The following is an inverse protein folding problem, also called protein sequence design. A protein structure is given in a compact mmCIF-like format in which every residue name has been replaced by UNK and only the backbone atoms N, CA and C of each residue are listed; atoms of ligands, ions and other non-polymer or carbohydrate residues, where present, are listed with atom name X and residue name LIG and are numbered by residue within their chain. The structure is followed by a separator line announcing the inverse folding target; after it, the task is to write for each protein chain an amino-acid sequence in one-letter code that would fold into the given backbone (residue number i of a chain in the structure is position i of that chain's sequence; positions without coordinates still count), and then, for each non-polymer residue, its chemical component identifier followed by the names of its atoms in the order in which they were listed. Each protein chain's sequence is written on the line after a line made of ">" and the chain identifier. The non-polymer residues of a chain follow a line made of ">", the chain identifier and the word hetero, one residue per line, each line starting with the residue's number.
data_IF_071835496172
#
_entry.id   IF_071835496172
#
_cell.length_a   1.000
_cell.length_b   1.000
_cell.length_c   1.000
_cell.angle_alpha   90.00
_cell.angle_beta   90.00
_cell.angle_gamma   90.00
#
_symmetry.space_group_name_H-M   'P 1'
#
loop_
_entity.id
_entity.type
_entity.pdbx_description
1 polymer ?
#
# COMPACT_ATOMS: atom_id res chain seq x y z
N UNK A 1 -13.87 11.30 -31.03
CA UNK A 1 -15.62 11.69 -30.21
C UNK A 1 -15.42 10.83 -29.53
N UNK A 2 -16.15 11.26 -28.17
CA UNK A 2 -15.91 10.81 -27.08
C UNK A 2 -17.46 10.14 -27.21
N UNK A 3 -17.64 8.63 -26.99
CA UNK A 3 -18.37 7.70 -27.00
C UNK A 3 -18.77 7.10 -25.77
N UNK A 4 -20.03 7.99 -25.32
CA UNK A 4 -20.78 7.80 -23.71
C UNK A 4 -20.64 6.30 -23.32
N UNK A 5 -20.86 5.07 -24.15
CA UNK A 5 -21.04 3.69 -24.15
C UNK A 5 -19.28 3.12 -23.77
N UNK A 6 -18.58 3.77 -23.76
CA UNK A 6 -17.24 3.63 -23.02
C UNK A 6 -17.20 3.75 -21.70
N UNK A 7 -18.01 4.70 -20.72
CA UNK A 7 -18.10 4.80 -19.28
C UNK A 7 -19.07 3.27 -18.79
N UNK A 8 -20.14 2.69 -19.66
CA UNK A 8 -20.65 1.16 -19.43
C UNK A 8 -19.55 0.46 -19.31
N UNK A 9 -18.41 0.45 -19.91
CA UNK A 9 -17.32 -0.94 -19.66
C UNK A 9 -16.94 -0.89 -18.39
N UNK A 10 -16.80 -1.73 -17.74
CA UNK A 10 -15.61 -2.53 -16.79
C UNK A 10 -14.85 -1.33 -16.80
N UNK A 11 -14.35 -0.66 -15.36
CA UNK A 11 -13.50 -0.18 -15.41
C UNK A 11 -11.98 -0.33 -14.73
N UNK A 12 -10.74 -0.22 -15.88
CA UNK A 12 -9.74 -0.73 -15.51
C UNK A 12 -9.62 0.18 -13.62
N UNK A 13 -8.47 -0.57 -12.66
CA UNK A 13 -8.59 -0.17 -11.72
C UNK A 13 -6.70 -0.01 -11.27
N UNK A 14 -6.09 0.37 -10.86
CA UNK A 14 -4.78 0.31 -10.71
C UNK A 14 -4.62 0.75 -9.03
N UNK A 15 -4.22 -0.26 -8.21
CA UNK A 15 -4.03 0.27 -6.81
C UNK A 15 -2.15 0.74 -6.56
N UNK A 16 -2.22 1.42 -6.94
CA UNK A 16 -0.38 1.86 -6.91
C UNK A 16 0.28 1.82 -5.52
N UNK A 17 0.64 0.91 -4.86
CA UNK A 17 1.21 0.65 -3.86
C UNK A 17 3.33 1.10 -3.77
N UNK A 18 3.70 1.49 -3.01
CA UNK A 18 5.10 1.54 -3.17
C UNK A 18 5.72 -0.08 -3.01
N UNK A 19 4.99 -0.74 -2.85
CA UNK A 19 5.84 -2.15 -3.09
C UNK A 19 5.15 -3.14 -4.55
N UNK A 20 3.76 -2.84 -4.38
CA UNK A 20 3.27 -3.82 -5.09
C UNK A 20 2.02 -2.80 -6.02
N UNK A 21 1.72 -2.83 -7.28
CA UNK A 21 0.75 -2.43 -8.06
C UNK A 21 -0.04 -3.52 -7.95
N UNK A 22 -1.35 -3.48 -8.14
CA UNK A 22 -2.55 -4.48 -8.26
C UNK A 22 -3.47 -3.93 -9.05
N UNK A 23 -3.70 -4.30 -9.83
CA UNK A 23 -4.25 -4.34 -11.80
C UNK A 23 -5.45 -5.23 -11.75
N UNK A 24 -6.61 -4.89 -12.43
CA UNK A 24 -7.66 -5.49 -12.42
C UNK A 24 -9.19 -4.67 -13.24
N UNK A 25 -10.16 -5.12 -13.21
CA UNK A 25 -11.49 -4.84 -13.65
C UNK A 25 -12.04 -4.41 -12.35
N UNK A 26 -13.23 -3.48 -12.79
CA UNK A 26 -14.59 -3.27 -12.26
C UNK A 26 -15.68 -4.41 -12.07
N UNK A 27 -16.00 -4.84 -11.05
CA UNK A 27 -16.97 -6.15 -10.47
C UNK A 27 -16.59 -7.28 -10.33
N UNK A 28 -14.88 -7.22 -10.18
CA UNK A 28 -14.42 -8.34 -9.58
C UNK A 28 -14.02 -8.34 -8.38
N UNK A 29 -13.84 -9.43 -7.67
CA UNK A 29 -13.66 -9.68 -5.93
C UNK A 29 -12.38 -9.45 -5.78
N UNK A 30 -11.28 -9.60 -6.84
CA UNK A 30 -10.18 -9.07 -6.12
C UNK A 30 -9.48 -8.48 -7.38
N UNK A 31 -7.93 -8.53 -7.94
CA UNK A 31 -7.46 -8.14 -8.80
C UNK A 31 -6.92 -8.98 -9.37
N UNK A 32 -6.58 -9.04 -10.42
CA UNK A 32 -6.37 -9.86 -11.56
C UNK A 32 -4.65 -10.40 -11.74
N UNK A 33 -3.94 -9.34 -11.64
CA UNK A 33 -2.63 -9.39 -11.19
C UNK A 33 -2.23 -8.26 -10.04
N UNK A 34 -1.06 -8.72 -9.53
CA UNK A 34 -0.14 -8.25 -8.20
C UNK A 34 1.23 -8.24 -8.49
N UNK A 35 1.69 -7.09 -9.37
CA UNK A 35 3.48 -7.85 -9.61
C UNK A 35 3.64 -6.14 -8.42
N UNK A 36 5.41 -6.54 -8.67
CA UNK A 36 6.03 -5.72 -8.24
C UNK A 36 6.10 -4.02 -8.76
N UNK A 37 6.37 -3.39 -7.61
CA UNK A 37 6.16 -1.77 -8.44
C UNK A 37 7.97 -1.19 -8.32
N UNK A 38 8.55 -2.14 -9.36
CA UNK A 38 9.96 -1.99 -9.61
C UNK A 38 10.29 -2.34 -11.04
N UNK A 39 11.39 -1.28 -11.53
CA UNK A 39 11.87 -1.29 -12.58
C UNK A 39 13.23 -1.59 -12.60
N UNK A 40 13.82 -2.31 -13.59
CA UNK A 40 15.67 -2.71 -13.41
C UNK A 40 15.69 -2.24 -14.94
N UNK A 41 16.44 -1.62 -14.85
CA UNK A 41 17.81 -0.94 -15.90
C UNK A 41 18.92 -1.84 -15.89
N UNK A 42 19.34 -2.14 -17.54
CA UNK A 42 21.49 -2.80 -17.22
C UNK A 42 21.69 -2.15 -16.62
N UNK A 43 22.52 -2.56 -16.10
CA UNK A 43 23.78 -2.09 -15.26
C UNK A 43 24.99 -1.66 -16.61
N UNK A 44 25.27 -2.34 -16.89
CA UNK A 44 25.97 -2.12 -18.42
C UNK A 44 25.75 -1.67 -19.45
N UNK A 45 25.67 -0.97 -20.44
CA UNK A 45 25.18 -0.65 -22.01
C UNK A 45 26.14 -1.61 -22.47
N UNK A 46 25.99 -2.88 -22.77
CA UNK A 46 26.68 -3.78 -23.24
C UNK A 46 25.78 -3.75 -25.22
N UNK A 47 26.78 -2.88 -25.82
CA UNK A 47 26.18 -2.71 -27.29
C UNK A 47 27.50 -4.18 -27.65
N UNK A 48 26.54 -5.36 -27.90
CA UNK A 48 26.75 -6.66 -28.30
C UNK A 48 25.78 -6.64 -29.68
N UNK A 49 26.76 -7.20 -30.71
CA UNK A 49 26.29 -6.89 -32.16
C UNK A 49 24.60 -7.89 -31.77
N UNK A 50 23.75 -7.61 -32.44
CA UNK A 50 22.82 -7.67 -33.25
C UNK A 50 21.65 -8.26 -32.51
N UNK A 51 21.07 -8.08 -31.31
CA UNK A 51 19.81 -8.39 -30.76
C UNK A 51 19.32 -6.93 -30.07
N UNK A 52 18.33 -6.69 -30.37
CA UNK A 52 17.63 -5.63 -29.52
C UNK A 52 17.26 -6.15 -28.31
N UNK A 53 18.48 -5.55 -27.38
CA UNK A 53 18.43 -5.35 -26.14
C UNK A 53 17.13 -4.49 -25.13
N UNK A 54 16.30 -5.60 -24.73
CA UNK A 54 15.21 -4.64 -23.75
C UNK A 54 15.25 -3.39 -23.04
N UNK A 55 15.43 -2.43 -22.80
CA UNK A 55 15.55 -1.30 -22.45
C UNK A 55 15.41 -1.25 -20.54
N UNK A 56 14.63 -2.24 -20.87
CA UNK A 56 13.92 -2.02 -18.79
C UNK A 56 12.86 -3.36 -18.63
N UNK A 57 13.47 -3.73 -17.38
CA UNK A 57 12.42 -4.69 -17.21
C UNK A 57 11.31 -4.70 -16.19
N UNK A 58 10.05 -4.92 -15.68
CA UNK A 58 9.19 -4.58 -15.13
C UNK A 58 9.08 -6.14 -13.87
N UNK A 59 8.55 -5.33 -12.95
CA UNK A 59 7.79 -6.30 -11.63
C UNK A 59 8.74 -7.68 -11.21
N UNK A 60 8.36 -8.28 -11.36
CA UNK A 60 8.82 -9.82 -11.29
C UNK A 60 10.30 -9.91 -12.32
N UNK A 61 9.95 -9.63 -12.93
CA UNK A 61 10.82 -10.08 -14.48
C UNK A 61 12.72 -9.30 -13.88
N UNK A 62 12.16 -8.19 -13.38
CA UNK A 62 13.25 -7.12 -12.58
C UNK A 62 13.84 -8.01 -11.43
N UNK A 63 13.12 -8.51 -10.47
CA UNK A 63 13.50 -9.13 -9.25
C UNK A 63 14.61 -9.80 -9.50
N UNK A 64 13.73 -10.99 -10.69
CA UNK A 64 14.96 -11.83 -10.85
C UNK A 64 16.03 -11.96 -11.21
N UNK A 65 16.12 -10.76 -12.18
CA UNK A 65 17.31 -10.32 -12.61
C UNK A 65 18.37 -9.49 -12.04
N UNK A 66 18.18 -9.04 -10.95
CA UNK A 66 18.70 -8.23 -9.98
C UNK A 66 20.34 -7.88 -9.62
N UNK A 67 20.88 -8.77 -10.14
CA UNK A 67 22.12 -8.86 -10.29
C UNK A 67 23.25 -8.43 -11.65
N UNK A 68 22.36 -8.22 -12.51
CA UNK A 68 22.50 -8.09 -13.93
C UNK A 68 22.08 -6.47 -13.55
N UNK A 69 21.17 -6.08 -13.45
CA UNK A 69 19.91 -5.08 -12.66
C UNK A 69 20.16 -3.96 -12.04
N UNK A 70 20.17 -2.78 -12.20
CA UNK A 70 19.92 -1.88 -11.19
C UNK A 70 18.47 -1.45 -11.14
N UNK A 71 18.18 -2.11 -10.29
CA UNK A 71 16.73 -1.50 -9.57
C UNK A 71 16.23 -0.21 -9.10
N UNK A 72 14.99 0.15 -9.64
CA UNK A 72 14.37 1.40 -9.03
C UNK A 72 12.87 1.10 -8.57
N UNK A 73 12.96 1.97 -7.72
CA UNK A 73 11.33 2.09 -7.23
C UNK A 73 10.88 3.20 -7.21
N UNK A 74 9.48 3.66 -8.52
CA UNK A 74 9.07 4.64 -8.72
C UNK A 74 8.61 5.23 -7.39
N UNK A 75 7.81 4.63 -7.02
CA UNK A 75 7.23 5.03 -5.75
C UNK A 75 7.78 4.95 -4.78
N UNK A 76 7.87 5.93 -4.06
CA UNK A 76 8.74 6.13 -2.43
C UNK A 76 7.84 7.18 -1.41
N UNK A 77 7.60 5.89 -0.40
CA UNK A 77 6.44 6.34 0.87
C UNK A 77 5.40 6.85 0.32
N UNK A 78 4.68 6.10 -0.37
CA UNK A 78 3.68 6.11 -1.44
C UNK A 78 3.12 7.58 -2.41
N UNK A 79 4.76 7.99 -2.56
CA UNK A 79 4.74 9.60 -3.78
C UNK A 79 5.30 9.37 -4.80
N UNK A 80 4.50 8.86 -6.29
CA UNK A 80 5.12 8.51 -7.44
C UNK A 80 6.45 9.97 -7.34
N UNK A 81 7.49 9.31 -7.84
CA UNK A 81 8.86 10.32 -8.07
C UNK A 81 9.57 10.21 -8.80
N UNK A 82 9.68 8.91 -9.85
CA UNK A 82 10.13 8.52 -11.21
C UNK A 82 8.48 8.34 -12.26
N UNK A 83 8.07 9.38 -12.85
CA UNK A 83 6.89 9.30 -13.27
C UNK A 83 6.99 8.28 -14.38
N UNK A 84 8.53 8.36 -15.39
CA UNK A 84 8.71 7.91 -16.78
C UNK A 84 8.87 5.94 -16.60
N UNK A 85 9.86 5.64 -15.36
CA UNK A 85 9.78 4.65 -15.06
C UNK A 85 7.77 3.90 -14.75
N UNK A 86 6.82 4.83 -13.96
CA UNK A 86 5.81 4.73 -13.35
C UNK A 86 4.98 4.23 -14.72
N UNK A 87 5.40 5.39 -15.73
CA UNK A 87 4.84 4.73 -16.99
C UNK A 87 5.26 3.49 -17.77
N UNK A 88 6.26 2.96 -17.65
CA UNK A 88 6.94 1.39 -18.31
C UNK A 88 6.12 1.03 -17.68
N UNK A 89 5.75 0.64 -16.36
CA UNK A 89 5.17 -0.03 -15.33
C UNK A 89 3.25 -0.53 -15.57
N UNK A 90 3.18 0.73 -15.75
CA UNK A 90 1.39 0.80 -16.64
C UNK A 90 1.18 0.66 -17.67
N UNK A 91 2.23 0.96 -18.78
CA UNK A 91 2.16 0.17 -20.20
C UNK A 91 1.97 -1.06 -19.76
N UNK A 92 3.36 -1.94 -19.55
CA UNK A 92 3.75 -3.34 -18.80
C UNK A 92 2.15 -3.53 -18.76
N UNK A 93 1.64 -3.60 -17.58
CA UNK A 93 0.49 -3.69 -16.93
C UNK A 93 -0.63 -3.97 -17.86
N UNK A 94 -1.20 -2.77 -18.61
CA UNK A 94 -1.71 -2.43 -19.88
C UNK A 94 -1.91 -3.91 -21.23
N UNK A 95 -0.82 -3.93 -21.80
CA UNK A 95 -0.02 -4.93 -22.36
C UNK A 95 -0.06 -5.95 -22.36
N UNK A 96 0.80 -6.16 -21.16
CA UNK A 96 1.68 -7.78 -20.94
C UNK A 96 0.19 -8.33 -19.55
N UNK A 97 0.00 -7.68 -19.00
CA UNK A 97 -0.74 -8.64 -18.00
C UNK A 97 -2.25 -8.49 -18.08
N UNK A 98 -3.13 -7.62 -18.82
CA UNK A 98 -4.53 -6.90 -18.85
C UNK A 98 -4.66 -7.53 -20.03
N UNK A 99 -3.86 -7.32 -20.93
CA UNK A 99 -4.11 -7.75 -22.90
C UNK A 99 -4.84 -6.67 -23.63
N UNK A 100 -5.13 -5.45 -22.21
CA UNK A 100 -5.89 -4.51 -22.80
C UNK A 100 -5.34 -2.85 -23.48
N UNK A 101 -5.83 -2.24 -24.24
CA UNK A 101 -5.81 -0.81 -24.87
C UNK A 101 -6.21 -0.19 -23.95
N UNK A 102 -5.42 1.14 -23.16
CA UNK A 102 -5.82 2.38 -22.50
C UNK A 102 -7.52 2.82 -22.76
N UNK A 103 -7.21 3.49 -24.20
CA UNK A 103 -8.06 4.17 -24.60
C UNK A 103 -9.68 3.50 -24.33
N UNK A 104 -9.95 2.24 -24.24
CA UNK A 104 -11.06 1.77 -24.73
C UNK A 104 -11.80 1.24 -22.97
N UNK A 105 -11.33 2.00 -22.05
CA UNK A 105 -11.92 1.45 -20.63
C UNK A 105 -11.90 2.78 -19.87
N UNK A 106 -12.67 3.27 -19.00
CA UNK A 106 -12.32 4.43 -18.13
C UNK A 106 -11.58 3.79 -17.30
N UNK A 107 -10.45 4.73 -16.13
CA UNK A 107 -9.40 4.01 -15.60
C UNK A 107 -9.78 5.31 -14.17
N UNK A 108 -9.61 4.00 -13.03
CA UNK A 108 -9.67 4.31 -11.54
C UNK A 108 -8.09 3.98 -10.86
N UNK A 109 -7.36 5.12 -10.65
CA UNK A 109 -6.30 5.17 -10.10
C UNK A 109 -6.09 5.41 -8.45
N UNK A 110 -5.67 4.84 -7.29
CA UNK A 110 -5.41 4.81 -5.89
C UNK A 110 -4.34 6.27 -5.91
N UNK A 111 -4.39 6.64 -4.76
CA UNK A 111 -3.50 7.76 -4.66
C UNK A 111 -3.38 7.32 -3.20
N UNK A 112 -2.05 7.54 -2.20
CA UNK A 112 -1.91 7.80 -1.11
C UNK A 112 -2.77 8.97 -0.31
N UNK A 113 -2.81 9.05 0.66
CA UNK A 113 -3.26 10.37 1.68
C UNK A 113 -2.11 11.64 1.30
N UNK A 114 -2.71 12.76 1.57
CA UNK A 114 -1.69 13.65 1.22
C UNK A 114 -0.95 13.74 -0.05
N UNK A 115 -1.43 13.62 -1.21
CA UNK A 115 -0.50 13.18 -2.20
C UNK A 115 -0.52 14.33 -2.48
N UNK A 116 0.40 15.19 -2.73
CA UNK A 116 1.20 16.42 -3.77
C UNK A 116 0.06 16.68 -4.87
N UNK A 117 -0.59 17.96 -4.69
CA UNK A 117 -1.70 18.70 -5.88
C UNK A 117 -0.69 18.50 -7.16
N UNK A 118 0.16 18.71 -7.05
CA UNK A 118 1.27 18.96 -8.82
C UNK A 118 1.40 17.30 -9.16
N UNK A 119 1.73 16.17 -8.15
CA UNK A 119 1.85 14.57 -8.48
C UNK A 119 0.21 14.47 -9.25
N UNK A 120 -1.00 14.82 -8.71
CA UNK A 120 -2.31 14.43 -8.53
C UNK A 120 -2.82 14.97 -10.50
N UNK A 121 -2.14 16.27 -10.65
CA UNK A 121 -2.17 16.82 -11.41
C UNK A 121 -1.53 16.16 -12.56
N UNK A 122 -0.68 15.53 -12.40
CA UNK A 122 1.04 14.91 -13.24
C UNK A 122 0.29 13.47 -13.61
N UNK A 123 -0.59 13.01 -12.96
CA UNK A 123 -0.97 11.62 -13.14
C UNK A 123 -2.38 11.61 -13.98
N UNK A 124 -2.82 13.03 -13.42
CA UNK A 124 -4.11 13.34 -14.58
C UNK A 124 -3.70 13.33 -15.86
N UNK A 125 -2.96 14.49 -15.98
CA UNK A 125 -2.02 14.34 -17.52
C UNK A 125 -1.83 13.31 -18.37
N UNK A 126 -1.35 12.27 -17.74
CA UNK A 126 -0.43 11.10 -18.36
C UNK A 126 -1.47 10.43 -18.61
N UNK A 127 -2.52 9.94 -18.15
CA UNK A 127 -3.75 9.09 -18.09
C UNK A 127 -4.92 9.84 -19.51
N UNK A 128 -4.84 11.00 -19.95
CA UNK A 128 -5.85 11.66 -20.74
C UNK A 128 -4.88 11.83 -21.96
N UNK A 129 -3.62 12.25 -21.71
CA UNK A 129 -2.60 12.82 -22.84
C UNK A 129 -1.16 11.48 -23.47
N UNK A 130 -1.13 10.82 -22.41
CA UNK A 130 -0.28 9.28 -23.37
C UNK A 130 -1.17 8.24 -23.29
N UNK A 131 -1.78 8.09 -22.50
CA UNK A 131 -2.60 6.47 -22.35
C UNK A 131 -3.84 6.78 -23.02
N UNK A 132 -4.62 8.08 -23.32
CA UNK A 132 -5.70 8.07 -24.26
C UNK A 132 -7.21 7.50 -23.47
N UNK A 133 -7.16 7.63 -22.38
CA UNK A 133 -8.12 7.14 -21.55
C UNK A 133 -9.22 7.87 -21.98
N UNK A 134 -10.35 7.34 -21.82
CA UNK A 134 -11.66 7.68 -22.00
C UNK A 134 -12.13 8.77 -21.03
N UNK A 135 -11.81 8.19 -19.24
CA UNK A 135 -12.32 8.90 -18.24
C UNK A 135 -11.31 8.66 -17.24
N UNK A 136 -11.21 9.12 -16.31
CA UNK A 136 -10.44 9.04 -14.95
C UNK A 136 -11.12 9.32 -13.86
N UNK A 137 -10.67 8.66 -12.91
CA UNK A 137 -10.87 8.93 -11.71
C UNK A 137 -9.79 8.95 -10.58
N UNK A 138 -9.70 9.35 -9.89
CA UNK A 138 -8.62 9.04 -8.77
C UNK A 138 -8.44 9.57 -7.00
N UNK A 139 -8.72 8.45 -6.77
CA UNK A 139 -9.37 8.22 -4.96
C UNK A 139 -8.22 7.93 -4.17
N UNK A 140 -8.60 8.09 -2.79
CA UNK A 140 -7.90 8.06 -2.12
C UNK A 140 -7.72 6.98 -1.86
N UNK A 141 -6.59 6.22 -1.30
CA UNK A 141 -6.44 4.29 -0.87
C UNK A 141 -7.35 4.22 0.67
N UNK A 142 -7.36 4.66 1.47
CA UNK A 142 -7.98 5.09 2.46
C UNK A 142 -9.97 5.00 2.91
N UNK A 143 -10.31 6.09 1.78
CA UNK A 143 -11.31 6.09 1.68
C UNK A 143 -12.17 4.63 1.11
N UNK A 144 -11.21 4.49 0.00
CA UNK A 144 -11.44 2.67 -0.78
C UNK A 144 -11.70 1.66 -0.12
N UNK A 145 -10.34 1.58 1.22
CA UNK A 145 -10.43 0.72 1.98
C UNK A 145 -11.86 0.71 2.85
N UNK A 146 -12.16 1.96 3.43
CA UNK A 146 -13.70 2.04 4.07
C UNK A 146 -14.73 1.47 3.49
N UNK A 147 -14.73 1.73 1.90
CA UNK A 147 -16.45 1.48 1.49
C UNK A 147 -15.51 -0.31 1.03
N UNK A 148 -14.36 -0.99 0.79
CA UNK A 148 -14.65 -2.43 0.85
C UNK A 148 -15.33 -2.89 2.24
N UNK A 149 -14.77 -2.45 3.73
CA UNK A 149 -15.74 -2.73 4.88
C UNK A 149 -17.33 -2.23 5.11
N UNK A 150 -17.94 -1.84 3.89
CA UNK A 150 -19.55 -1.41 4.04
C UNK A 150 -19.75 -0.33 4.65
N UNK A 151 -18.59 0.56 5.11
CA UNK A 151 -18.48 2.09 5.18
C UNK A 151 -18.40 3.14 4.87
N UNK A 152 -19.22 4.36 5.58
CA UNK A 152 -18.43 5.60 4.85
C UNK A 152 -18.47 6.81 6.16
N UNK A 153 -17.67 6.05 7.40
CA UNK A 153 -17.50 6.87 8.47
C UNK A 153 -16.44 5.75 9.20
N UNK A 154 -15.49 6.48 9.67
CA UNK A 154 -14.15 5.40 10.43
C UNK A 154 -12.86 5.72 10.32
N UNK A 155 -12.20 5.44 11.18
CA UNK A 155 -10.75 5.41 10.92
C UNK A 155 -9.89 4.46 10.45
N UNK A 156 -9.53 4.91 9.19
CA UNK A 156 -8.80 3.82 8.66
C UNK A 156 -6.95 3.41 9.16
N UNK A 157 -6.86 2.63 9.12
CA UNK A 157 -5.24 2.35 9.50
C UNK A 157 -4.63 1.61 7.87
N UNK A 158 -4.14 2.28 7.42
CA UNK A 158 -3.20 2.56 6.83
C UNK A 158 -1.96 1.81 6.68
N UNK A 159 -1.36 0.69 6.60
CA UNK A 159 -0.13 0.22 6.47
C UNK A 159 0.58 -0.55 5.80
N UNK A 160 1.17 -0.13 4.52
CA UNK A 160 1.60 -0.50 3.55
C UNK A 160 2.86 -1.02 3.50
N UNK A 161 3.65 -1.12 2.07
CA UNK A 161 5.20 -1.24 2.24
C UNK A 161 5.97 -0.23 2.85
N UNK A 162 5.30 0.68 1.91
CA UNK A 162 6.60 2.30 2.26
C UNK A 162 5.75 3.41 3.31
N UNK A 163 4.69 3.07 3.94
CA UNK A 163 4.60 4.14 4.77
C UNK A 163 3.00 3.50 5.39
N UNK A 164 3.01 4.24 6.36
CA UNK A 164 1.41 4.13 7.68
C UNK A 164 0.87 5.33 7.78
N UNK A 165 -0.17 5.15 7.58
CA UNK A 165 -1.16 6.44 7.91
C UNK A 165 -2.55 5.79 8.90
N UNK A 166 -2.69 6.91 9.74
CA UNK A 166 -4.03 6.94 10.23
C UNK A 166 -4.86 7.91 9.46
N UNK A 167 -5.94 7.55 8.40
CA UNK A 167 -6.94 8.31 7.89
C UNK A 167 -8.26 8.36 8.42
N UNK A 168 -8.55 9.88 9.34
CA UNK A 168 -10.20 9.50 9.49
C UNK A 168 -11.17 9.53 8.59
N UNK A 169 -12.13 9.20 7.75
CA UNK A 169 -12.80 9.67 7.16
C UNK A 169 -14.47 9.91 7.76
N UNK A 170 -15.19 11.08 7.24
CA UNK A 170 -16.24 11.32 7.63
C UNK A 170 -17.36 11.12 6.88
N UNK A 171 -18.39 10.41 6.28
CA UNK A 171 -19.33 10.37 5.28
C UNK A 171 -18.51 10.55 3.98
N UNK A 172 -17.58 9.91 3.73
CA UNK A 172 -17.01 9.69 2.50
C UNK A 172 -15.67 10.26 2.35
N UNK A 173 -15.79 11.16 3.09
CA UNK A 173 -14.73 12.39 3.40
C UNK A 173 -13.79 12.24 3.54
N UNK A 174 -12.20 12.48 3.53
CA UNK A 174 -10.84 12.09 4.30
C UNK A 174 -10.98 13.51 4.72
N UNK A 175 -10.45 13.49 6.41
CA UNK A 175 -10.31 14.68 6.90
C UNK A 175 -8.79 15.31 6.84
N UNK A 176 -8.30 16.43 6.13
CA UNK A 176 -6.60 16.33 5.57
C UNK A 176 -6.05 16.70 7.13
N UNK A 177 -6.68 17.51 7.76
CA UNK A 177 -6.13 17.97 9.08
C UNK A 177 -5.80 16.91 10.01
N UNK A 178 -6.14 15.83 10.20
CA UNK A 178 -6.62 15.14 10.96
C UNK A 178 -5.88 13.97 10.48
N UNK A 179 -4.86 13.93 9.69
CA UNK A 179 -4.18 12.14 8.67
C UNK A 179 -3.02 12.25 9.85
N UNK A 180 -2.55 11.13 10.18
CA UNK A 180 -1.11 11.41 10.60
C UNK A 180 -0.88 10.15 9.58
N UNK A 181 0.87 10.62 9.74
CA UNK A 181 1.92 9.93 8.68
C UNK A 181 3.26 9.14 9.44
N UNK A 182 3.62 7.77 9.60
CA UNK A 182 4.47 7.11 10.00
C UNK A 182 5.28 6.95 9.09
N UNK A 183 6.69 7.55 8.66
CA UNK A 183 7.47 6.64 7.98
C UNK A 183 8.23 5.79 7.93
N UNK A 184 7.40 4.77 8.61
CA UNK A 184 7.44 3.01 9.31
C UNK A 184 6.58 2.53 8.65
N UNK A 185 6.84 1.26 7.82
CA UNK A 185 6.29 0.33 6.95
C UNK A 185 6.89 -1.05 6.85
N UNK A 186 6.34 -1.66 6.14
CA UNK A 186 6.61 -3.08 5.74
C UNK A 186 8.26 -2.82 5.24
N UNK A 187 8.80 -1.57 4.03
CA UNK A 187 10.27 -1.82 4.24
C UNK A 187 11.14 -1.75 5.19
N UNK A 188 10.38 -0.89 5.89
CA UNK A 188 11.61 -0.54 7.48
C UNK A 188 11.66 -1.89 8.07
N UNK A 189 10.37 -2.51 8.75
CA UNK A 189 10.43 -3.85 9.07
C UNK A 189 10.95 -4.86 8.33
N UNK A 190 11.19 -5.12 6.99
CA UNK A 190 12.29 -6.22 6.38
C UNK A 190 13.51 -5.56 6.71
N UNK A 191 14.32 -4.15 6.63
CA UNK A 191 15.44 -3.73 7.23
C UNK A 191 16.03 -4.20 8.53
N UNK A 192 14.95 -3.94 9.20
CA UNK A 192 15.28 -3.94 11.08
C UNK A 192 15.36 -5.63 11.12
N UNK A 193 14.43 -6.20 10.68
CA UNK A 193 14.71 -7.66 10.47
C UNK A 193 15.67 -8.14 9.94
N UNK A 194 16.21 -7.61 9.02
CA UNK A 194 17.52 -7.69 8.53
C UNK A 194 18.76 -7.92 9.63
N UNK A 195 18.69 -6.54 9.86
CA UNK A 195 19.61 -6.54 11.08
C UNK A 195 19.63 -7.27 12.43
N UNK A 196 18.63 -7.09 12.87
CA UNK A 196 17.96 -8.78 14.17
C UNK A 196 18.59 -9.83 13.90
N UNK A 197 18.36 -10.19 12.10
CA UNK A 197 19.18 -11.95 11.96
C UNK A 197 20.70 -12.28 11.62
N UNK A 198 21.17 -10.48 11.38
CA UNK A 198 22.80 -11.22 11.27
C UNK A 198 23.28 -11.17 12.77
N UNK A 199 22.80 -9.49 13.48
CA UNK A 199 22.69 -10.02 15.23
C UNK A 199 22.55 -11.29 15.74
N UNK A 200 21.65 -11.87 15.59
CA UNK A 200 21.40 -13.59 16.45
C UNK A 200 22.33 -14.17 15.07
N UNK A 201 23.35 -14.12 14.49
CA UNK A 201 24.23 -14.87 13.71
C UNK A 201 23.91 -15.80 12.52
N UNK A 202 22.62 -15.42 12.17
CA UNK A 202 21.98 -15.78 10.99
C UNK A 202 23.26 -15.12 9.99
N UNK A 203 23.32 -16.15 8.79
CA UNK A 203 24.13 -16.15 7.35
C UNK A 203 23.27 -16.10 6.26
N UNK A 204 23.46 -15.40 5.45
CA UNK A 204 22.25 -15.76 4.18
C UNK A 204 24.18 -15.51 3.31
N UNK A 205 23.88 -16.48 2.16
CA UNK A 205 25.20 -16.31 0.84
C UNK A 205 25.07 -15.24 0.06
N UNK A 206 24.13 -14.84 -0.31
CA UNK A 206 23.72 -13.95 -1.60
C UNK A 206 23.04 -12.72 -0.74
N UNK A 207 22.94 -11.10 -1.07
CA UNK A 207 22.89 -10.44 -1.03
C UNK A 207 21.37 -10.41 -1.38
N UNK A 208 20.74 -10.81 -2.71
CA UNK A 208 19.76 -10.65 -3.76
C UNK A 208 18.57 -11.95 -3.55
N UNK A 209 19.04 -13.24 -2.67
CA UNK A 209 18.64 -13.64 -2.38
C UNK A 209 18.19 -13.71 -0.82
N UNK A 210 18.84 -12.98 0.45
CA UNK A 210 18.73 -12.42 1.19
C UNK A 210 17.59 -11.67 1.41
N UNK A 211 16.90 -10.46 0.80
CA UNK A 211 15.90 -9.90 0.86
C UNK A 211 14.65 -10.44 0.66
N UNK A 212 14.60 -11.45 -0.46
CA UNK A 212 13.37 -11.92 -0.90
C UNK A 212 12.99 -13.10 0.56
N UNK A 213 14.09 -13.90 0.84
CA UNK A 213 13.81 -15.18 2.26
C UNK A 213 13.53 -14.02 2.87
N UNK A 214 13.89 -12.65 3.27
CA UNK A 214 13.92 -11.97 4.64
C UNK A 214 12.37 -11.00 4.72
N UNK A 215 12.27 -10.88 4.04
CA UNK A 215 10.44 -10.65 3.02
C UNK A 215 9.90 -12.37 3.48
N UNK A 216 9.61 -13.55 2.91
CA UNK A 216 9.30 -14.01 3.23
C UNK A 216 9.27 -14.68 4.69
N UNK A 217 10.49 -14.78 5.57
CA UNK A 217 10.39 -14.99 6.71
C UNK A 217 9.00 -13.96 7.54
N UNK A 218 9.82 -12.49 7.23
CA UNK A 218 8.56 -11.25 7.82
C UNK A 218 6.97 -11.83 7.67
N UNK A 219 6.75 -11.92 6.26
CA UNK A 219 5.35 -12.85 5.85
C UNK A 219 4.71 -13.37 6.74
N UNK A 220 5.75 -14.44 6.46
CA UNK A 220 4.88 -16.04 7.00
C UNK A 220 5.31 -16.05 9.22
N UNK A 221 6.21 -15.16 9.25
CA UNK A 221 6.35 -16.06 10.85
C UNK A 221 6.18 -14.87 11.90
N UNK A 222 6.67 -13.65 11.38
CA UNK A 222 6.77 -12.23 12.55
C UNK A 222 4.84 -11.58 12.73
N UNK A 223 5.16 -11.72 13.87
CA UNK A 223 3.82 -11.34 14.72
C UNK A 223 3.98 -9.68 15.57
N UNK A 224 3.04 -9.55 15.90
CA UNK A 224 2.99 -8.31 17.12
C UNK A 224 2.94 -8.51 18.42
N UNK A 225 3.68 -8.85 19.39
CA UNK A 225 3.37 -9.51 20.24
C UNK A 225 1.79 -8.42 21.38
N UNK A 226 0.99 -8.75 22.03
CA UNK A 226 0.54 -7.90 22.77
C UNK A 226 1.10 -7.27 23.72
N UNK A 227 2.42 -7.92 24.50
CA UNK A 227 2.93 -7.29 25.45
C UNK A 227 4.58 -7.38 25.06
N UNK A 228 5.32 -6.87 24.88
CA UNK A 228 6.61 -7.17 23.97
C UNK A 228 7.33 -7.15 25.60
N UNK A 229 7.18 -7.06 26.80
CA UNK A 229 8.10 -7.26 28.22
C UNK A 229 7.69 -8.40 28.42
N UNK A 230 6.54 -9.11 28.14
CA UNK A 230 6.36 -10.36 28.56
C UNK A 230 6.63 -11.67 27.51
N UNK A 231 6.70 -10.99 26.51
CA UNK A 231 7.39 -11.97 25.33
C UNK A 231 8.53 -12.01 25.39
N UNK A 232 9.36 -11.28 25.49
CA UNK A 232 11.09 -11.14 26.08
C UNK A 232 11.15 -12.05 27.02
N UNK A 233 9.94 -11.97 28.18
CA UNK A 233 10.60 -12.67 29.44
C UNK A 233 10.24 -14.78 29.04
N UNK A 234 9.43 -14.75 28.27
CA UNK A 234 9.14 -16.18 28.20
C UNK A 234 11.16 -16.89 27.64
N UNK A 235 11.10 -18.54 28.12
CA UNK A 235 11.60 -19.34 27.39
C UNK A 235 11.95 -19.05 25.93
N UNK A 236 13.47 -18.77 25.42
CA UNK A 236 13.38 -19.37 24.02
C UNK A 236 12.78 -20.07 23.26
N UNK A 237 12.77 -21.67 23.62
CA UNK A 237 12.01 -22.19 23.22
C UNK A 237 10.42 -22.34 22.92
N UNK A 238 9.83 -21.18 23.47
CA UNK A 238 8.10 -20.65 23.32
C UNK A 238 7.92 -20.08 22.22
N UNK A 239 8.48 -18.98 22.18
CA UNK A 239 9.05 -17.95 20.90
C UNK A 239 10.06 -18.31 19.42
N UNK A 240 10.92 -19.44 19.78
CA UNK A 240 11.26 -20.27 18.83
C UNK A 240 10.79 -20.80 17.59
N UNK A 241 10.64 -20.62 15.90
CA UNK A 241 9.91 -20.76 14.58
C UNK A 241 11.04 -21.30 13.79
N UNK A 242 10.46 -22.48 13.43
CA UNK A 242 11.63 -22.95 11.90
C UNK A 242 10.71 -22.74 10.96
N UNK A 243 12.10 -22.48 9.88
CA UNK A 243 11.82 -21.71 8.73
C UNK A 243 12.87 -22.49 7.72
N UNK A 244 12.46 -22.71 6.77
CA UNK A 244 12.82 -23.85 5.89
C UNK A 244 13.60 -22.93 4.85
N UNK A 245 15.06 -22.39 4.69
CA UNK A 245 15.72 -21.99 3.42
C UNK A 245 15.06 -22.86 2.45
N UNK A 246 15.14 -21.89 1.11
CA UNK A 246 15.59 -22.07 -0.69
C UNK A 246 16.18 -24.22 -0.52
N UNK A 247 17.78 -23.67 -0.30
CA UNK A 247 18.19 -24.51 -0.38
C UNK A 247 17.89 -26.26 0.55
N UNK A 248 17.10 -25.85 1.34
CA UNK A 248 16.53 -26.96 2.24
C UNK A 248 16.70 -27.00 3.58
N UNK A 249 17.86 -26.28 3.91
CA UNK A 249 18.37 -25.99 6.01
C UNK A 249 17.05 -25.64 6.25
N UNK A 250 17.04 -26.25 7.65
CA UNK A 250 16.50 -25.15 8.74
C UNK A 250 17.12 -24.36 9.43
N UNK A 251 16.07 -22.97 9.56
CA UNK A 251 16.61 -22.20 10.75
C UNK A 251 15.46 -22.29 11.30
N UNK A 252 16.30 -21.46 12.98
CA UNK A 252 15.36 -21.41 13.70
C UNK A 252 15.62 -20.12 14.16
N UNK A 253 14.33 -19.17 14.74
CA UNK A 253 14.41 -17.69 14.72
C UNK A 253 13.44 -17.43 15.90
N UNK A 254 14.13 -16.56 16.52
CA UNK A 254 13.28 -16.36 18.38
C UNK A 254 12.26 -15.12 17.83
N UNK A 255 13.15 -14.30 19.23
CA UNK A 255 12.74 -12.81 19.45
C UNK A 255 12.75 -11.90 18.27
N UNK A 256 13.73 -11.60 17.30
CA UNK A 256 13.36 -11.32 16.45
C UNK A 256 12.04 -11.31 15.34
N UNK A 257 11.47 -12.22 15.36
CA UNK A 257 10.22 -12.59 15.10
C UNK A 257 9.02 -11.23 15.47
N UNK A 258 8.71 -10.83 16.57
CA UNK A 258 8.26 -9.81 17.26
C UNK A 258 8.61 -8.70 17.33
N UNK A 259 10.01 -8.81 17.54
CA UNK A 259 10.83 -7.29 18.05
C UNK A 259 10.80 -6.53 16.20
N UNK A 260 10.76 -7.21 15.35
CA UNK A 260 11.07 -6.14 13.83
C UNK A 260 9.78 -5.54 13.76
N UNK A 261 8.03 -5.91 13.84
CA UNK A 261 6.72 -5.12 13.85
C UNK A 261 7.01 -4.33 14.60
N UNK A 262 7.68 -4.07 16.23
CA UNK A 262 7.65 -3.85 17.28
C UNK A 262 7.75 -1.98 17.37
N UNK A 263 8.72 -2.04 16.17
CA UNK A 263 8.80 -0.60 15.36
C UNK A 263 8.30 0.35 15.25
N UNK A 264 6.63 -0.07 14.67
CA UNK A 264 5.35 0.52 14.60
C UNK A 264 4.80 1.08 15.53
N UNK A 265 5.42 0.48 17.00
CA UNK A 265 4.53 1.08 18.12
C UNK A 265 5.85 1.68 18.60
N UNK A 266 7.28 1.42 18.81
CA UNK A 266 8.18 2.03 19.45
C UNK A 266 9.24 2.20 18.26
N UNK A 267 9.13 3.21 17.49
CA UNK A 267 10.09 3.72 16.48
C UNK A 267 11.66 4.45 16.87
N UNK A 268 11.71 4.81 17.93
CA UNK A 268 13.01 4.66 18.39
C UNK A 268 14.35 3.57 18.27
N UNK A 269 13.91 2.45 18.09
CA UNK A 269 14.76 1.69 17.84
C UNK A 269 15.20 1.55 16.42
N UNK A 270 14.75 2.51 15.42
CA UNK A 270 15.25 2.94 14.05
C UNK A 270 16.06 3.89 14.40
N UNK A 271 16.19 4.61 15.26
CA UNK A 271 17.20 6.61 15.42
C UNK A 271 15.81 6.72 14.66
N UNK A 272 14.36 6.84 14.25
CA UNK A 272 13.57 8.10 14.37
C UNK A 272 12.65 8.30 15.56
N UNK A 273 12.56 9.26 15.45
CA UNK A 273 11.46 10.10 17.14
C UNK A 273 10.34 10.68 15.98
N UNK A 274 9.50 9.67 16.13
CA UNK A 274 8.03 9.80 15.90
C UNK A 274 7.11 9.02 16.81
N UNK A 275 5.78 9.38 17.09
CA UNK A 275 4.89 8.41 18.01
C UNK A 275 4.86 7.42 17.67
N UNK A 276 4.38 6.17 18.32
CA UNK A 276 4.04 5.19 18.18
C UNK A 276 2.86 4.63 17.12
N UNK A 277 2.35 3.57 16.79
CA UNK A 277 0.43 3.78 15.78
C UNK A 277 -0.15 4.14 17.06
N UNK A 278 -0.59 3.45 18.41
CA UNK A 278 -1.21 3.60 19.15
C UNK A 278 -1.67 5.19 19.33
N UNK A 279 -0.57 5.62 19.58
CA UNK A 279 -0.19 7.49 19.82
C UNK A 279 -1.00 7.87 18.16
N UNK A 280 -0.64 7.65 17.45
CA UNK A 280 -0.80 8.27 15.75
C UNK A 280 -2.66 8.31 15.79
N UNK A 281 -3.09 6.67 16.45
CA UNK A 281 -4.53 7.14 16.07
C UNK A 281 -5.10 7.42 17.20
N UNK A 282 -4.67 8.03 18.25
CA UNK A 282 -5.43 8.69 19.32
C UNK A 282 -5.09 10.24 18.94
N UNK A 283 -4.28 10.78 18.34
CA UNK A 283 -3.71 11.93 18.17
C UNK A 283 -4.69 12.52 16.80
N UNK A 284 -5.23 11.39 15.84
CA UNK A 284 -5.77 11.45 14.74
C UNK A 284 -6.92 11.83 15.13
N UNK A 285 -7.49 11.10 16.18
CA UNK A 285 -9.08 11.32 16.17
C UNK A 285 -9.09 12.85 17.52
N UNK A 286 -8.72 12.55 17.91
CA UNK A 286 -8.34 14.21 19.11
C UNK A 286 -8.00 15.71 18.16
N UNK A 287 -7.85 15.59 16.43
CA UNK A 287 -8.09 16.77 15.78
C UNK A 287 -9.47 16.28 14.88
N UNK A 288 -9.90 15.62 15.10
CA UNK A 288 -11.09 15.90 14.39
C UNK A 288 -12.41 16.38 15.51
N UNK A 289 -13.48 16.63 14.93
CA UNK A 289 -14.56 17.20 16.01
C UNK A 289 -14.95 16.16 17.03
N UNK A 290 -15.38 16.92 18.28
CA UNK A 290 -15.37 16.20 19.07
C UNK A 290 -16.55 15.16 19.44
N UNK A 291 -17.76 15.75 18.52
CA UNK A 291 -18.70 14.43 18.27
C UNK A 291 -18.53 13.55 17.13
N UNK A 292 -17.75 13.47 16.64
CA UNK A 292 -17.83 12.03 16.11
C UNK A 292 -16.53 11.05 16.47
N UNK A 293 -15.77 11.41 17.34
CA UNK A 293 -15.11 10.79 17.94
C UNK A 293 -15.16 9.29 18.64
N UNK A 294 -16.51 9.33 19.34
CA UNK A 294 -16.98 7.63 19.15
C UNK A 294 -17.71 6.69 18.03
N UNK A 295 -17.72 7.54 17.23
CA UNK A 295 -17.95 7.23 15.72
C UNK A 295 -16.47 6.44 15.43
N UNK A 296 -15.54 7.56 15.18
CA UNK A 296 -14.26 7.03 14.75
C UNK A 296 -14.03 5.92 15.58
N UNK A 297 -13.57 6.09 17.11
CA UNK A 297 -13.12 4.53 17.83
C UNK A 297 -13.96 3.21 17.41
N UNK A 298 -15.36 3.34 17.65
CA UNK A 298 -16.13 2.76 17.09
C UNK A 298 -15.81 2.21 15.47
N UNK A 299 -15.30 2.32 14.76
CA UNK A 299 -15.04 1.92 13.19
C UNK A 299 -13.66 2.27 12.72
N UNK A 300 -12.40 1.41 13.88
CA UNK A 300 -11.14 1.81 13.20
C UNK A 300 -10.70 0.63 12.13
N UNK A 301 -10.50 0.20 11.18
CA UNK A 301 -10.56 -0.40 10.16
C UNK A 301 -9.14 -0.40 9.86
N UNK A 302 -8.69 -1.62 9.57
CA UNK A 302 -7.28 -2.03 9.28
C UNK A 302 -7.06 -1.96 7.72
N UNK A 303 -5.80 -1.84 7.19
CA UNK A 303 -5.72 -1.95 5.47
C UNK A 303 -4.05 -2.21 5.53
N UNK A 304 -3.61 -2.92 4.18
CA UNK A 304 -2.43 -2.49 3.63
C UNK A 304 -1.80 -3.64 4.35
N UNK A 305 -0.78 -4.35 3.45
CA UNK A 305 0.26 -5.42 3.97
C UNK A 305 0.65 -5.63 5.28
N UNK A 306 0.86 -4.65 5.76
CA UNK A 306 1.58 -4.76 7.05
C UNK A 306 0.79 -4.01 7.83
N UNK A 307 -0.05 -4.55 7.81
CA UNK A 307 -1.90 -4.72 8.69
C UNK A 307 -2.06 -6.22 9.21
N UNK A 308 -1.36 -7.23 8.53
CA UNK A 308 -1.54 -8.72 8.32
C UNK A 308 -0.48 -9.19 9.76
N UNK A 309 -0.01 -8.78 10.20
CA UNK A 309 0.65 -9.05 11.45
C UNK A 309 -0.13 -9.51 12.29
N UNK A 310 0.00 -11.31 13.21
CA UNK A 310 -1.02 -11.73 13.91
C UNK A 310 -0.79 -11.13 15.08
N UNK A 311 -1.77 -10.72 15.88
CA UNK A 311 -1.65 -9.88 17.07
C UNK A 311 -1.63 -8.10 16.81
N UNK A 312 -1.91 -7.35 15.97
CA UNK A 312 -1.15 -6.43 15.43
C UNK A 312 -2.76 -5.62 16.39
N UNK A 313 -3.93 -6.21 15.44
CA UNK A 313 -5.49 -6.20 16.25
C UNK A 313 -5.58 -5.46 17.77
N UNK A 314 -4.78 -6.44 18.62
CA UNK A 314 -4.72 -6.76 20.43
C UNK A 314 -3.94 -5.74 20.34
N UNK A 315 -2.65 -5.30 20.25
CA UNK A 315 -2.27 -4.63 20.47
C UNK A 315 -2.36 -3.06 20.39
N UNK A 316 -2.83 -2.63 19.25
CA UNK A 316 -3.80 -1.56 18.84
C UNK A 316 -4.50 -1.24 20.25
N UNK A 317 -5.72 -2.23 19.67
CA UNK A 317 -6.81 -2.44 21.32
C UNK A 317 -6.30 -2.04 22.47
N UNK A 318 -5.24 -2.76 23.22
CA UNK A 318 -4.45 -2.52 24.25
C UNK A 318 -3.87 -0.88 24.35
N UNK A 319 -3.04 -0.91 23.30
CA UNK A 319 -2.89 0.85 23.79
C UNK A 319 -3.53 1.95 23.62
N UNK A 320 -4.66 1.50 22.92
CA UNK A 320 -6.22 2.61 23.01
C UNK A 320 -6.90 2.65 24.15
N UNK A 321 -7.01 1.38 25.25
CA UNK A 321 -7.74 1.44 26.50
C UNK A 321 -6.72 2.82 27.40
N UNK A 322 -5.62 2.80 27.35
CA UNK A 322 -4.87 3.70 27.84
C UNK A 322 -5.21 4.85 27.78
N UNK A 323 -5.82 5.43 26.48
CA UNK A 323 -5.51 6.46 25.87
C UNK A 323 -6.92 7.34 26.00
N UNK A 324 -7.81 6.19 25.55
CA UNK A 324 -9.21 6.86 25.05
C UNK A 324 -10.23 6.56 26.42
N UNK A 325 -10.95 7.79 26.87
CA UNK A 325 -12.09 8.38 27.72
C UNK A 325 -12.53 6.66 28.44
N UNK A 326 -13.14 6.71 29.11
CA UNK A 326 -13.82 5.76 30.12
C UNK A 326 -15.20 5.42 29.40
N UNK A 327 -15.56 4.41 28.88
CA UNK A 327 -16.70 4.46 28.50
C UNK A 327 -17.11 4.48 26.52
N UNK A 328 -16.31 4.97 26.22
CA UNK A 328 -16.16 5.15 24.76
C UNK A 328 -15.69 3.42 23.93
N UNK A 329 -16.44 3.01 23.13
CA UNK A 329 -16.75 2.22 22.33
C UNK A 329 -15.06 1.54 21.49
N UNK A 330 -14.25 1.13 21.81
CA UNK A 330 -13.10 0.49 20.63
C UNK A 330 -13.70 -0.76 20.02
N UNK A 331 -13.57 -0.29 18.64
CA UNK A 331 -13.81 -1.83 17.93
C UNK A 331 -12.74 -1.42 16.69
N UNK A 332 -11.95 -2.66 16.59
CA UNK A 332 -11.11 -2.78 15.51
C UNK A 332 -11.42 -3.99 14.62
N UNK A 333 -11.48 -3.74 13.04
CA UNK A 333 -12.15 -4.29 11.98
C UNK A 333 -10.97 -4.73 11.36
N UNK A 334 -10.76 -5.47 10.96
CA UNK A 334 -9.45 -6.59 10.49
C UNK A 334 -10.26 -7.48 9.32
N UNK A 335 -10.51 -6.74 8.20
CA UNK A 335 -11.00 -7.84 7.29
C UNK A 335 -9.61 -9.13 7.27
N UNK A 336 -10.33 -10.25 6.63
CA UNK A 336 -8.83 -11.04 6.06
C UNK A 336 -8.22 -10.45 4.62
N UNK A 337 -9.43 -9.87 3.90
CA UNK A 337 -8.41 -9.43 2.48
C UNK A 337 -8.28 -8.41 2.75
N UNK A 338 -8.06 -7.56 3.91
CA UNK A 338 -7.43 -6.39 3.90
C UNK A 338 -5.82 -5.97 2.95
N UNK A 339 -5.84 -6.82 2.29
CA UNK A 339 -4.56 -6.63 1.82
C UNK A 339 -4.83 -5.54 -0.03
N UNK A 340 -5.79 -6.25 -0.07
CA UNK A 340 -6.52 -5.82 -1.34
C UNK A 340 -7.87 -4.84 -0.74
N UNK A 341 -7.90 -4.89 -0.16
CA UNK A 341 -9.26 -3.55 0.58
C UNK A 341 -9.47 -2.51 -0.46
N UNK A 342 -8.33 -1.67 -0.14
CA UNK A 342 -8.39 -0.82 -1.61
C UNK A 342 -8.47 -0.98 -2.65
N UNK A 343 -8.31 -2.08 -3.58
CA UNK A 343 -8.65 -2.19 -5.12
C UNK A 343 -10.30 -2.59 -4.98
N UNK A 344 -10.66 -3.53 -3.83
CA UNK A 344 -11.79 -4.36 -4.12
C UNK A 344 -12.35 -2.46 -3.30
N UNK A 345 -12.41 -1.93 -2.60
CA UNK A 345 -13.20 -0.72 -2.73
C UNK A 345 -13.36 0.36 -3.92
N UNK A 346 -12.26 -0.25 -5.03
CA UNK A 346 -12.44 0.61 -6.26
C UNK A 346 -13.22 0.20 -6.86
N UNK A 347 -13.24 -1.30 -7.25
CA UNK A 347 -13.67 -2.01 -7.40
C UNK A 347 -15.58 -1.73 -6.91
N UNK A 348 -15.87 -2.18 -6.14
CA UNK A 348 -16.97 -1.94 -5.42
C UNK A 348 -17.81 -0.78 -5.96
N UNK A 349 -17.51 0.60 -5.96
CA UNK A 349 -17.41 2.09 -5.89
C UNK A 349 -17.52 2.31 -7.34
N UNK A 350 -16.49 1.87 -8.49
CA UNK A 350 -16.65 1.57 -9.80
C UNK A 350 -17.72 1.18 -10.55
N UNK A 351 -18.35 -0.16 -9.99
CA UNK A 351 -19.92 -0.87 -10.48
C UNK A 351 -21.17 -0.25 -10.21
N UNK A 352 -20.90 0.68 -9.26
CA UNK A 352 -22.08 1.65 -9.22
C UNK A 352 -22.83 2.25 -10.29
N UNK A 353 -23.97 2.55 -10.88
CA UNK A 353 -24.32 3.50 -11.37
C UNK A 353 -24.40 5.08 -10.71
N UNK A 354 -24.17 4.98 -9.91
CA UNK A 354 -24.52 6.07 -9.07
C UNK A 354 -22.57 6.89 -9.19
N UNK A 355 -22.24 6.22 -9.89
CA UNK A 355 -20.36 6.39 -10.14
C UNK A 355 -20.29 7.07 -11.09
N UNK A 356 -20.91 6.72 -12.19
CA UNK A 356 -20.77 7.47 -13.16
C UNK A 356 -20.56 8.78 -13.71
N UNK A 357 -21.41 9.79 -12.91
CA UNK A 357 -21.51 10.90 -12.90
C UNK A 357 -19.82 11.66 -12.25
N UNK A 358 -19.22 11.02 -11.47
CA UNK A 358 -17.78 11.12 -10.91
C UNK A 358 -17.04 11.13 -11.87
N UNK A 359 -16.96 10.62 -12.73
CA UNK A 359 -15.91 10.02 -13.71
C UNK A 359 -15.68 11.68 -14.19
N UNK A 360 -13.77 12.11 -14.84
CA UNK A 360 -13.54 12.93 -15.00
C UNK A 360 -14.07 12.24 -16.79
N UNK A 361 -13.97 12.80 -17.76
CA UNK A 361 -14.19 12.77 -18.85
C UNK A 361 -13.23 13.18 -19.50
N UNK A 362 -12.93 12.77 -21.05
CA UNK A 362 -11.78 13.66 -21.44
C UNK A 362 -12.43 14.82 -22.20
N UNK A 363 -13.69 14.88 -22.89
CA UNK A 363 -14.00 16.00 -22.88
C UNK A 363 -13.95 17.76 -21.71
N UNK A 364 -14.06 16.81 -20.03
CA UNK A 364 -13.99 17.83 -18.91
C UNK A 364 -12.31 18.06 -18.95
N UNK A 365 -11.83 16.94 -19.38
CA UNK A 365 -10.06 17.52 -19.19
C UNK A 365 -10.02 18.48 -20.12
N UNK A 366 -9.92 18.33 -21.32
CA UNK A 366 -9.99 19.30 -22.62
C UNK A 366 -10.66 20.63 -22.04
N UNK A 367 -11.46 20.96 -21.41
CA UNK A 367 -12.28 22.41 -20.88
C UNK A 367 -11.55 22.65 -19.79
N UNK A 368 -11.15 21.78 -19.04
CA UNK A 368 -10.79 22.59 -17.71
C UNK A 368 -8.84 21.77 -17.01
N UNK A 369 -8.56 21.25 -18.29
CA UNK A 369 -6.83 20.64 -18.21
C UNK A 369 -6.95 19.83 -16.77
N UNK A 370 -5.65 19.80 -16.34
CA UNK A 370 -5.40 19.03 -15.51
C UNK A 370 -5.69 19.42 -13.88
N UNK A 371 -6.85 20.48 -13.63
CA UNK A 371 -6.82 21.30 -12.24
C UNK A 371 -7.73 20.66 -11.87
N UNK A 372 -9.02 19.58 -13.22
CA UNK A 372 -10.06 19.40 -12.96
C UNK A 372 -9.84 18.38 -12.08
N UNK A 373 -9.04 17.60 -11.77
CA UNK A 373 -8.65 16.09 -10.60
C UNK A 373 -9.05 17.06 -8.93
N UNK A 374 -8.66 18.58 -9.47
CA UNK A 374 -8.91 19.12 -7.82
C UNK A 374 -10.00 19.28 -7.35
N UNK A 375 -10.93 19.48 -7.69
CA UNK A 375 -12.70 19.57 -8.44
C UNK A 375 -13.33 18.32 -8.32
N UNK A 376 -13.05 17.51 -9.04
CA UNK A 376 -13.98 15.90 -9.09
C UNK A 376 -13.61 14.68 -7.58
N UNK A 377 -12.14 14.97 -7.54
CA UNK A 377 -11.31 13.79 -6.77
C UNK A 377 -11.17 14.13 -5.76
N UNK A 378 -12.04 14.00 -4.25
CA UNK A 378 -12.31 14.45 -2.92
C UNK A 378 -10.93 13.66 -2.09
#
# INVERSE_FOLDING_TARGET
>A
MFNPQTLDAPAVIFDNGSGLCKAGLSGEIGPRHVISTVIGHPKTKVSLLGGAQKECHVGEEAQHKRDVLSLKYPIERGIITSWDDMEKIWKHVYEHELGLKAFERPVLMTETSLNPVENRKKLTQLMFEQFKVPAFYLSVQAILSLYASARITGLVIDSGYGVTHTVPVYEGYYLPHAVSRLGIAGRDITEFLTKLLLESGQRFESLAEKKSIIEDIKEKLCYVAPDPHKELAKRPEEVLKEYKLPDGTLIRIGSPLFQAPEILFGPGGTGKDAPGLHRMIAHSVTKCDANIHNTLYGNIVLSGGSSLFPGLDERIFKGLEHQVPKGVPIKIIAPTDRWFSTWIGASVITSLTSFKPMWITAADYKDFGPNIVQRRCF
#
